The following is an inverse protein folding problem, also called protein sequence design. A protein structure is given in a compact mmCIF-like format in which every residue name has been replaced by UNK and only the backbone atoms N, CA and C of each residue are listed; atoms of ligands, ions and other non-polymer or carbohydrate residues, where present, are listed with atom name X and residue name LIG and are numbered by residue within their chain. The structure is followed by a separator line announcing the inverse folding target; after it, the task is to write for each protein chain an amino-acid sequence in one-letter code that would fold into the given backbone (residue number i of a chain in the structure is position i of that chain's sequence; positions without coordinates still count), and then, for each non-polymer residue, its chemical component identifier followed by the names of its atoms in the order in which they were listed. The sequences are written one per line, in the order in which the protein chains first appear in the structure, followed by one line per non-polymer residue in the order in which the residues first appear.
data_IF_539010200981
#
_entry.id   IF_539010200981
#
_cell.length_a   1.000
_cell.length_b   1.000
_cell.length_c   1.000
_cell.angle_alpha   90.00
_cell.angle_beta   90.00
_cell.angle_gamma   90.00
#
_symmetry.space_group_name_H-M   'P 1'
#
loop_
_entity.id
_entity.type
_entity.pdbx_description
1 polymer ?
#
# COMPACT_ATOMS: atom_id res chain seq x y z
N UNK A 1 1.08 13.76 -13.26
CA UNK A 1 1.60 12.54 -12.99
C UNK A 1 3.25 12.98 -12.31
N UNK A 2 3.78 12.40 -11.63
CA UNK A 2 4.82 12.56 -10.36
C UNK A 2 4.37 11.27 -9.31
N UNK A 3 5.65 11.05 -9.14
CA UNK A 3 6.39 10.05 -8.49
C UNK A 3 6.94 10.92 -7.05
N UNK A 4 6.71 12.29 -7.09
CA UNK A 4 6.93 13.23 -6.02
C UNK A 4 5.98 13.12 -4.96
N UNK A 5 5.85 12.94 -3.89
CA UNK A 5 4.22 13.30 -2.90
C UNK A 5 4.31 14.49 -2.63
N UNK A 6 5.61 14.62 -2.29
CA UNK A 6 5.98 16.39 -1.99
C UNK A 6 5.42 17.65 -2.75
N UNK A 7 5.49 17.24 -3.59
CA UNK A 7 5.16 18.69 -5.12
C UNK A 7 3.46 18.45 -5.37
N UNK A 8 3.23 16.88 -5.39
CA UNK A 8 1.93 16.90 -5.13
C UNK A 8 0.49 17.65 -4.22
N UNK A 9 0.80 18.13 -3.10
CA UNK A 9 0.60 18.69 -1.71
C UNK A 9 0.61 19.92 -1.84
N UNK A 10 1.58 20.43 -2.26
CA UNK A 10 1.02 21.94 -3.13
C UNK A 10 0.35 22.74 -4.14
N UNK A 11 0.29 21.62 -4.84
CA UNK A 11 0.01 21.83 -6.55
C UNK A 11 -1.63 21.22 -7.08
N UNK A 12 -1.83 20.46 -6.23
CA UNK A 12 -2.99 19.42 -6.76
C UNK A 12 -4.11 19.73 -6.02
N UNK A 13 -5.46 19.66 -6.72
CA UNK A 13 -6.94 19.68 -5.92
C UNK A 13 -7.14 18.46 -5.37
N UNK A 14 -7.09 17.32 -6.18
CA UNK A 14 -7.48 15.47 -5.87
C UNK A 14 -6.20 14.77 -6.14
N UNK A 15 -5.80 13.80 -6.32
CA UNK A 15 -4.48 13.16 -6.11
C UNK A 15 -5.50 11.69 -6.52
N UNK A 16 -4.54 11.21 -8.01
CA UNK A 16 -5.13 9.52 -8.33
C UNK A 16 -3.66 8.72 -7.66
N UNK A 17 -4.03 7.60 -7.11
CA UNK A 17 -2.75 6.96 -6.87
C UNK A 17 -2.71 5.50 -7.85
N UNK A 18 -1.65 5.68 -7.92
CA UNK A 18 -1.77 4.56 -9.02
C UNK A 18 -0.39 3.40 -8.85
N UNK A 19 -1.40 1.84 -9.30
CA UNK A 19 -0.58 1.06 -8.26
C UNK A 19 -0.32 -0.49 -9.85
N UNK A 20 0.61 -0.62 -10.07
CA UNK A 20 0.48 -1.99 -11.45
C UNK A 20 -0.34 -1.62 -12.37
N UNK A 21 -0.29 -0.34 -12.86
CA UNK A 21 -2.00 -0.18 -14.02
C UNK A 21 -3.28 -0.13 -13.37
N UNK A 22 -3.16 -0.03 -12.11
CA UNK A 22 -4.86 0.69 -11.50
C UNK A 22 -4.56 1.44 -10.61
N UNK A 23 -5.97 1.99 -10.56
CA UNK A 23 -6.07 3.38 -9.60
C UNK A 23 -6.70 2.66 -7.85
N UNK A 24 -5.43 2.73 -7.38
CA UNK A 24 -5.88 1.86 -5.62
C UNK A 24 -6.47 3.13 -5.01
N UNK A 25 -6.26 4.55 -5.04
CA UNK A 25 -6.82 5.48 -4.14
C UNK A 25 -6.86 6.56 -5.53
N UNK A 26 -7.96 7.15 -4.52
CA UNK A 26 -8.35 8.45 -5.30
C UNK A 26 -8.38 9.15 -4.09
N UNK A 27 -8.18 10.72 -3.80
CA UNK A 27 -8.88 11.66 -2.76
C UNK A 27 -8.63 13.10 -3.16
N UNK A 28 -9.11 14.28 -2.63
CA UNK A 28 -8.45 15.52 -2.31
C UNK A 28 -7.73 15.31 -1.81
N UNK A 29 -6.48 16.25 -2.00
CA UNK A 29 -4.82 16.63 -1.52
C UNK A 29 -5.35 16.41 -0.33
N UNK A 30 -5.44 16.89 0.63
CA UNK A 30 -6.17 16.79 2.01
C UNK A 30 -6.03 15.81 2.99
N UNK A 31 -7.56 15.48 2.37
CA UNK A 31 -8.20 13.54 2.76
C UNK A 31 -6.80 12.71 2.67
N UNK A 32 -6.03 12.54 1.57
CA UNK A 32 -5.26 11.57 1.34
C UNK A 32 -4.61 12.23 2.10
N UNK A 33 -3.72 12.30 2.52
CA UNK A 33 -2.56 13.13 3.49
C UNK A 33 -3.06 12.92 4.78
N UNK A 34 -4.33 13.45 5.34
CA UNK A 34 -4.60 13.30 6.66
C UNK A 34 -4.98 11.73 6.88
N UNK A 35 -5.85 11.34 5.95
CA UNK A 35 -6.32 9.28 5.98
C UNK A 35 -6.01 8.84 4.99
N UNK A 36 -4.90 8.28 4.62
CA UNK A 36 -4.50 7.38 3.40
C UNK A 36 -5.21 6.07 3.60
N UNK A 37 -6.30 5.48 2.71
CA UNK A 37 -7.00 4.11 3.16
C UNK A 37 -6.03 3.19 2.59
N UNK A 38 -5.47 3.26 0.91
CA UNK A 38 -4.74 2.15 0.91
C UNK A 38 -3.35 1.95 1.99
N UNK A 39 -3.12 0.34 2.45
CA UNK A 39 -1.52 0.39 2.44
C UNK A 39 -0.57 0.81 1.66
N UNK A 40 -0.72 0.95 0.36
CA UNK A 40 0.07 1.50 -0.54
C UNK A 40 0.75 2.97 -0.31
N UNK A 41 -0.57 3.59 -0.19
CA UNK A 41 -0.60 5.28 -0.26
C UNK A 41 0.07 5.55 1.38
N UNK A 42 -0.78 4.75 2.33
CA UNK A 42 0.32 4.82 3.85
C UNK A 42 1.80 4.41 3.36
N UNK A 43 2.16 3.89 2.82
CA UNK A 43 3.57 3.59 3.07
C UNK A 43 4.54 4.17 2.22
N UNK A 44 3.63 5.50 1.26
CA UNK A 44 4.17 6.32 -0.03
C UNK A 44 4.28 7.11 1.32
N UNK A 45 3.41 7.73 1.78
CA UNK A 45 3.30 8.49 2.44
C UNK A 45 4.76 8.98 3.83
N UNK A 46 4.13 7.55 4.50
CA UNK A 46 5.62 7.43 5.41
C UNK A 46 6.93 7.65 4.78
N UNK A 47 7.12 7.44 3.68
CA UNK A 47 8.18 7.46 3.11
C UNK A 47 8.46 9.19 2.32
N UNK A 48 7.58 10.24 2.91
CA UNK A 48 8.01 11.86 2.45
C UNK A 48 8.67 12.13 3.88
N UNK A 49 10.09 12.43 3.54
CA UNK A 49 10.90 13.33 4.77
C UNK A 49 10.17 14.49 5.07
N UNK A 50 10.05 14.33 6.39
CA UNK A 50 9.63 15.81 7.41
C UNK A 50 10.59 16.20 7.50
N UNK A 51 10.61 17.86 7.01
CA UNK A 51 11.43 18.31 7.28
C UNK A 51 11.84 18.98 8.94
N UNK A 52 12.75 18.97 9.53
CA UNK A 52 13.09 18.85 11.00
C UNK A 52 13.56 17.81 11.88
N UNK A 53 12.42 16.49 11.21
CA UNK A 53 12.78 15.33 11.52
C UNK A 53 14.00 14.10 11.42
N UNK A 54 14.93 13.85 11.88
CA UNK A 54 16.51 13.49 11.33
C UNK A 54 15.94 11.62 11.32
N UNK A 55 15.54 11.21 9.91
CA UNK A 55 15.07 9.80 9.87
C UNK A 55 16.57 9.49 9.61
N UNK A 56 17.23 7.76 10.37
CA UNK A 56 18.21 7.34 9.90
C UNK A 56 18.23 6.43 8.81
N UNK A 57 16.94 6.60 8.29
CA UNK A 57 16.93 5.48 6.99
C UNK A 57 15.52 5.97 5.97
N UNK A 58 15.29 6.39 5.08
CA UNK A 58 13.78 6.81 4.09
C UNK A 58 13.13 5.37 4.36
N UNK A 59 12.11 5.36 4.48
CA UNK A 59 10.73 4.37 4.53
C UNK A 59 10.35 3.80 3.11
N UNK A 60 11.44 2.79 2.67
CA UNK A 60 11.14 1.73 1.69
C UNK A 60 9.67 1.03 1.80
N UNK A 61 8.84 0.76 1.00
CA UNK A 61 7.92 -0.47 0.83
C UNK A 61 8.78 -1.72 0.92
N UNK A 62 8.85 -2.84 1.72
CA UNK A 62 9.26 -4.16 1.18
C UNK A 62 9.25 -4.83 -0.34
N UNK A 63 9.73 -5.83 -0.98
CA UNK A 63 9.94 -6.35 -1.55
C UNK A 63 9.84 -5.61 -2.69
N UNK A 64 9.42 -6.65 -4.01
CA UNK A 64 9.93 -5.93 -5.95
C UNK A 64 8.69 -5.95 -6.33
N UNK A 65 8.57 -4.80 -7.13
CA UNK A 65 7.15 -4.22 -8.36
C UNK A 65 6.93 -5.84 -8.80
N UNK A 66 5.60 -6.07 -9.13
CA UNK A 66 5.32 -7.64 -9.53
C UNK A 66 5.63 -7.28 -11.05
N UNK A 67 6.05 -8.63 -11.59
CA UNK A 67 5.77 -8.51 -13.13
C UNK A 67 4.61 -8.37 -13.55
N UNK A 68 4.45 -7.10 -14.63
CA UNK A 68 3.21 -6.82 -15.57
C UNK A 68 3.11 -7.59 -16.35
N UNK A 69 3.94 -8.03 -16.89
CA UNK A 69 3.22 -9.80 -17.94
C UNK A 69 2.28 -10.87 -17.55
N UNK A 70 2.89 -10.93 -15.93
CA UNK A 70 2.04 -12.09 -15.21
C UNK A 70 2.00 -11.70 -14.00
N UNK A 71 0.40 -10.79 -14.32
CA UNK A 71 -0.16 -10.14 -12.41
C UNK A 71 -0.22 -11.19 -11.97
N UNK A 72 -0.10 -11.49 -10.73
CA UNK A 72 -1.17 -12.50 -9.90
C UNK A 72 -1.97 -12.15 -9.69
N UNK A 73 -3.16 -13.48 -9.26
CA UNK A 73 -4.76 -13.48 -9.21
C UNK A 73 -4.63 -12.24 -7.96
N UNK A 74 -5.69 -11.47 -8.19
CA UNK A 74 -6.38 -10.68 -6.90
C UNK A 74 -5.48 -9.35 -6.78
N UNK A 75 -5.32 -8.59 -5.12
CA UNK A 75 -5.08 -7.46 -5.00
C UNK A 75 -3.35 -7.62 -5.33
N UNK A 76 -3.11 -6.86 -6.45
CA UNK A 76 -1.81 -6.28 -6.82
C UNK A 76 -0.87 -6.14 -5.94
N UNK A 77 -1.24 -5.46 -5.30
CA UNK A 77 -0.26 -4.86 -3.96
C UNK A 77 -0.25 -6.38 -2.96
N UNK A 78 -0.80 -7.30 -3.12
CA UNK A 78 -1.27 -8.54 -1.91
C UNK A 78 0.53 -8.86 -1.30
N UNK A 79 1.05 -8.87 -2.07
CA UNK A 79 2.56 -9.63 -1.90
C UNK A 79 3.45 -8.43 -1.23
N UNK A 80 3.00 -7.33 -0.91
CA UNK A 80 4.18 -6.50 -0.76
C UNK A 80 3.27 -5.48 1.05
N UNK A 81 1.83 -6.18 1.14
CA UNK A 81 0.93 -5.26 1.68
C UNK A 81 0.83 -6.10 3.32
N UNK A 82 1.08 -5.57 3.99
CA UNK A 82 1.41 -6.30 5.41
C UNK A 82 0.12 -6.56 5.96
N UNK A 83 -0.89 -6.08 5.72
CA UNK A 83 -2.52 -6.25 6.12
C UNK A 83 -3.10 -7.50 5.17
N UNK A 84 -2.12 -8.30 4.05
CA UNK A 84 -2.81 -9.39 3.34
C UNK A 84 -3.30 -10.76 3.84
N UNK A 85 -4.58 -10.85 3.42
CA UNK A 85 -5.54 -11.96 3.86
C UNK A 85 -5.47 -12.74 2.44
N UNK A 86 -5.99 -14.52 2.76
CA UNK A 86 -6.65 -15.36 1.63
C UNK A 86 -7.14 -14.15 0.76
N UNK A 87 -8.05 -13.54 0.80
CA UNK A 87 -9.03 -12.64 0.14
C UNK A 87 -8.69 -11.90 -0.73
N UNK A 88 -7.25 -11.36 -0.24
CA UNK A 88 -6.62 -10.44 -1.34
C UNK A 88 -5.83 -11.13 -2.18
N UNK A 89 -5.54 -12.04 -2.05
CA UNK A 89 -4.48 -13.72 -3.36
C UNK A 89 -5.65 -13.81 -3.97
N UNK A 90 -6.77 -14.35 -3.52
CA UNK A 90 -8.23 -14.77 -4.40
C UNK A 90 -8.74 -14.51 -4.98
N UNK A 91 -8.90 -12.81 -5.19
CA UNK A 91 -10.19 -11.70 -5.87
C UNK A 91 -9.89 -10.65 -6.06
N UNK A 92 -9.91 -10.49 -7.23
CA UNK A 92 -9.27 -8.53 -7.08
C UNK A 92 -10.90 -7.61 -6.34
N UNK A 93 -10.02 -6.96 -5.84
CA UNK A 93 -10.91 -6.09 -5.36
C UNK A 93 -11.54 -4.83 -6.50
N UNK A 94 -12.81 -4.37 -5.90
CA UNK A 94 -12.65 -3.05 -7.14
C UNK A 94 -12.29 -1.87 -6.41
N UNK A 95 -12.47 -0.66 -7.15
CA UNK A 95 -12.64 0.35 -6.57
C UNK A 95 -14.14 1.09 -6.11
N UNK A 96 -13.75 1.04 -4.78
CA UNK A 96 -15.23 1.47 -3.94
C UNK A 96 -15.05 2.83 -3.26
N UNK A 97 -15.96 3.81 -3.27
CA UNK A 97 -16.21 4.89 -2.85
C UNK A 97 -16.91 4.56 -1.57
N UNK A 98 -15.42 4.65 -0.66
CA UNK A 98 -15.83 4.74 0.99
C UNK A 98 -16.56 5.87 1.50
N UNK A 99 -16.26 6.96 1.20
CA UNK A 99 -16.51 8.39 1.51
C UNK A 99 -16.59 9.32 0.42
N UNK A 100 -17.19 10.82 0.36
CA UNK A 100 -17.76 11.49 -0.57
C UNK A 100 -15.91 11.64 -1.08
N UNK A 101 -15.87 11.16 -2.60
CA UNK A 101 -15.11 11.78 -3.65
C UNK A 101 -13.54 11.31 -2.85
N UNK A 102 -13.50 10.00 -2.04
CA UNK A 102 -12.72 9.42 -1.48
C UNK A 102 -12.83 7.82 -2.06
N UNK A 103 -11.80 7.37 -2.40
CA UNK A 103 -12.17 5.97 -3.43
C UNK A 103 -10.86 4.98 -3.20
N UNK A 104 -11.07 3.83 -3.07
CA UNK A 104 -10.30 2.82 -2.65
C UNK A 104 -10.31 1.61 -3.53
N UNK A 105 -9.21 1.16 -3.48
CA UNK A 105 -9.66 -0.68 -4.09
C UNK A 105 -8.75 -1.42 -3.03
N UNK A 106 -9.36 -1.74 -2.16
CA UNK A 106 -9.27 -2.54 -1.08
C UNK A 106 -10.05 -3.13 -0.32
N UNK A 107 -10.05 -4.47 0.69
CA UNK A 107 -11.28 -5.38 1.12
C UNK A 107 -10.88 -5.04 2.41
N UNK A 108 -10.16 -4.32 3.22
CA UNK A 108 -9.98 -3.98 4.31
C UNK A 108 -10.96 -2.98 4.35
N UNK A 109 -11.26 -1.94 3.50
CA UNK A 109 -12.54 -0.81 3.36
C UNK A 109 -13.54 -1.35 3.03
N UNK A 110 -13.61 -2.21 2.00
CA UNK A 110 -14.78 -3.16 1.34
C UNK A 110 -15.96 -3.45 2.45
N UNK A 111 -17.06 -2.70 2.57
CA UNK A 111 -18.46 -3.30 3.50
C UNK A 111 -18.03 -4.42 3.79
N UNK A 112 -18.81 -5.43 2.56
CA UNK A 112 -19.11 -6.74 2.75
C UNK A 112 -17.55 -7.65 3.50
N UNK A 113 -16.62 -7.26 3.29
CA UNK A 113 -15.27 -8.00 3.60
C UNK A 113 -14.36 -7.21 4.70
N UNK A 114 -14.78 -5.75 5.08
CA UNK A 114 -14.34 -5.44 6.18
C UNK A 114 -13.94 -5.88 7.89
N UNK A 115 -15.06 -6.69 8.15
CA UNK A 115 -15.00 -7.41 9.19
C UNK A 115 -13.98 -8.01 9.43
N UNK A 116 -13.42 -8.89 8.51
CA UNK A 116 -12.37 -9.84 8.28
C UNK A 116 -10.97 -9.16 8.94
N UNK A 117 -11.36 -7.50 9.17
CA UNK A 117 -9.69 -6.92 9.66
C UNK A 117 -10.44 -6.05 10.98
N UNK A 118 -11.39 -6.66 11.65
CA UNK A 118 -11.57 -6.00 12.95
C UNK A 118 -10.50 -6.42 14.01
N UNK A 119 -10.63 -5.36 15.06
CA UNK A 119 -9.25 -5.69 15.63
C UNK A 119 -7.70 -5.34 15.03
N UNK A 120 -7.68 -4.95 13.53
CA UNK A 120 -6.28 -4.81 13.19
C UNK A 120 -5.73 -2.86 13.10
N UNK A 121 -4.72 -2.46 13.96
CA UNK A 121 -4.77 -1.77 14.02
C UNK A 121 -3.87 -1.21 13.15
N UNK A 122 -3.51 0.63 12.64
CA UNK A 122 -2.79 0.95 11.21
C UNK A 122 -1.15 0.85 11.69
N UNK A 123 -0.63 0.29 10.78
CA UNK A 123 0.57 -0.06 10.87
C UNK A 123 1.15 1.65 10.92
N UNK A 124 2.22 1.59 12.34
CA UNK A 124 3.24 2.40 12.72
C UNK A 124 4.15 2.58 11.54
N UNK A 125 4.46 1.75 10.51
CA UNK A 125 5.13 1.74 9.65
C UNK A 125 6.99 2.44 10.42
N UNK A 126 7.20 1.67 11.22
CA UNK A 126 8.36 1.86 11.25
C UNK A 126 9.84 0.94 10.89
N UNK A 127 10.66 2.04 10.51
CA UNK A 127 11.48 1.07 9.73
C UNK A 127 12.79 0.89 11.02
N UNK A 128 13.49 -0.18 10.90
CA UNK A 128 14.76 -0.72 11.25
C UNK A 128 15.61 -1.31 10.38
N UNK A 129 16.31 0.22 9.90
CA UNK A 129 17.45 -0.65 8.49
C UNK A 129 16.61 -0.95 7.18
N UNK A 130 17.06 -1.96 6.75
CA UNK A 130 15.91 -2.44 5.74
C UNK A 130 14.63 -3.33 6.18
N UNK A 131 14.48 -3.26 7.44
CA UNK A 131 13.29 -3.87 8.20
C UNK A 131 12.10 -2.95 8.22
N UNK A 132 10.54 -3.86 7.53
CA UNK A 132 9.35 -3.06 7.92
C UNK A 132 8.87 -3.82 8.98
N UNK A 133 9.01 -2.69 10.11
CA UNK A 133 7.75 -3.87 11.08
C UNK A 133 6.55 -2.45 11.57
N UNK A 134 5.26 -3.88 11.52
CA UNK A 134 4.22 -3.42 11.47
C UNK A 134 3.52 -4.06 12.90
N UNK A 135 3.30 -3.37 13.77
CA UNK A 135 2.70 -3.51 14.96
C UNK A 135 3.32 -4.75 16.14
N UNK A 136 4.84 -4.07 16.00
CA UNK A 136 5.96 -4.78 15.88
C UNK A 136 6.19 -6.21 15.95
N UNK A 137 5.60 -6.81 14.81
CA UNK A 137 5.57 -8.05 14.12
C UNK A 137 6.39 -7.72 12.29
N UNK A 138 7.73 -8.51 12.17
CA UNK A 138 8.08 -8.34 10.94
C UNK A 138 7.68 -8.19 9.74
N UNK A 139 7.56 -7.55 8.97
CA UNK A 139 6.65 -8.08 7.23
C UNK A 139 8.15 -9.03 6.92
N UNK A 140 7.48 -10.25 6.88
CA UNK A 140 8.39 -11.58 6.56
C UNK A 140 9.19 -11.02 4.99
N UNK A 141 10.33 -11.19 4.55
CA UNK A 141 11.19 -11.13 3.52
C UNK A 141 11.23 -12.96 3.20
N UNK A 142 10.29 -12.93 2.31
CA UNK A 142 10.10 -14.45 1.25
C UNK A 142 10.52 -14.14 0.22
N UNK A 143 12.14 -13.88 0.17
CA UNK A 143 12.30 -14.49 -1.74
C UNK A 143 11.93 -16.34 -2.13
N UNK A 144 10.88 -15.99 -2.58
CA UNK A 144 11.30 -18.02 -3.05
C UNK A 144 11.43 -17.89 -4.18
N UNK A 145 12.96 -18.54 -4.13
CA UNK A 145 13.38 -18.70 -5.18
C UNK A 145 13.47 -20.61 -4.79
N UNK A 146 12.87 -21.15 -5.80
CA UNK A 146 12.92 -22.62 -6.04
C UNK A 146 12.26 -22.98 -7.05
N UNK A 147 12.31 -23.44 -8.38
CA UNK A 147 13.34 -24.22 -8.83
C UNK A 147 12.35 -25.17 -9.58
N UNK A 148 12.52 -25.49 -10.46
CA UNK A 148 12.32 -26.83 -10.86
C UNK A 148 13.03 -26.58 -12.54
N UNK A 149 13.60 -27.47 -12.27
CA UNK A 149 15.04 -28.33 -13.27
C UNK A 149 14.18 -28.65 -14.60
N UNK A 150 14.71 -28.64 -15.75
CA UNK A 150 14.37 -29.87 -17.04
C UNK A 150 14.77 -31.12 -16.67
N UNK A 151 13.51 -31.75 -17.10
CA UNK A 151 13.71 -32.83 -17.50
C UNK A 151 12.80 -32.98 -18.91
#
# INVERSE_FOLDING_TARGET
ITHDMGVIAEMCDSVAVMYAGQIVEYADVLTLFDEPLHPYTEGLLAAIPVLGDVQESLAVIPGSVPNLIELPPGCKFAPRCPYAKDVCVARDPVLLEVEPNHKVRCFMRDPQTAHLWAGVKRTDWRFAGDEVFVDGAKVADETVVAGTEGQ
#
